data_IF_153806173165
#
_entry.id   IF_153806173165
#
_cell.length_a   1.000
_cell.length_b   1.000
_cell.length_c   1.000
_cell.angle_alpha   90.00
_cell.angle_beta   90.00
_cell.angle_gamma   90.00
#
_symmetry.space_group_name_H-M   'P 1'
#
loop_
_entity.id
_entity.type
_entity.pdbx_description
1 polymer ?
#
# COMPACT_ATOMS: atom_id res chain seq x y z
N UNK A 1 3.67 -21.05 -16.58
CA UNK A 1 3.52 -21.04 -14.99
C UNK A 1 4.31 -21.92 -14.73
N UNK A 2 5.09 -21.88 -13.52
CA UNK A 2 6.23 -22.56 -12.60
C UNK A 2 5.68 -24.29 -12.89
N UNK A 3 6.32 -25.53 -13.29
CA UNK A 3 5.92 -26.80 -13.22
C UNK A 3 6.66 -27.45 -11.98
N UNK A 4 6.17 -28.87 -11.37
CA UNK A 4 6.15 -28.89 -10.50
C UNK A 4 8.01 -30.02 -10.63
N UNK A 5 8.89 -29.85 -10.23
CA UNK A 5 10.16 -30.08 -10.20
C UNK A 5 10.76 -31.46 -9.55
N UNK A 6 9.59 -32.51 -9.66
CA UNK A 6 9.87 -33.45 -9.28
C UNK A 6 9.51 -34.53 -9.85
N UNK A 7 10.61 -35.56 -10.27
CA UNK A 7 10.42 -36.78 -11.55
C UNK A 7 9.18 -37.71 -11.03
N UNK A 8 8.89 -37.79 -10.18
CA UNK A 8 7.95 -38.65 -9.31
C UNK A 8 6.52 -38.00 -9.61
N UNK A 9 6.05 -36.82 -10.31
CA UNK A 9 5.14 -36.07 -10.50
C UNK A 9 5.11 -36.00 -12.16
N UNK A 10 4.10 -35.95 -12.59
CA UNK A 10 3.78 -35.84 -13.62
C UNK A 10 3.72 -34.26 -14.09
N UNK A 11 4.33 -33.57 -15.25
CA UNK A 11 4.47 -32.15 -15.48
C UNK A 11 3.51 -31.57 -15.53
N UNK A 12 2.74 -30.89 -14.47
CA UNK A 12 2.05 -30.05 -14.15
C UNK A 12 2.29 -29.18 -13.44
N UNK A 13 1.20 -28.09 -12.94
CA UNK A 13 1.50 -26.51 -12.69
C UNK A 13 0.88 -27.31 -10.94
N UNK A 14 1.45 -26.62 -9.68
CA UNK A 14 0.92 -26.75 -8.31
C UNK A 14 -0.73 -26.79 -8.52
N UNK A 15 -1.21 -25.81 -9.06
CA UNK A 15 -2.25 -25.46 -9.28
C UNK A 15 -2.90 -26.80 -9.87
N UNK A 16 -3.06 -27.26 -11.00
CA UNK A 16 -3.28 -28.60 -11.63
C UNK A 16 -3.12 -29.74 -10.29
N UNK A 17 -2.05 -29.93 -10.08
CA UNK A 17 -2.02 -31.01 -8.93
C UNK A 17 -2.54 -31.35 -7.54
N UNK A 18 -3.01 -29.47 -7.23
CA UNK A 18 -3.99 -29.35 -5.93
C UNK A 18 -5.14 -29.98 -6.21
N UNK A 19 -5.59 -28.99 -8.07
CA UNK A 19 -7.46 -29.72 -8.53
C UNK A 19 -7.39 -31.25 -8.22
N UNK A 20 -6.53 -31.67 -8.63
CA UNK A 20 -6.64 -33.32 -8.86
C UNK A 20 -6.15 -34.31 -7.43
N UNK A 21 -5.47 -33.39 -6.67
CA UNK A 21 -5.44 -33.71 -5.13
C UNK A 21 -6.03 -33.18 -4.03
N UNK A 22 -6.90 -32.28 -3.96
CA UNK A 22 -7.62 -31.61 -2.65
C UNK A 22 -7.36 -32.11 -1.37
N UNK A 23 -7.59 -33.30 -0.86
CA UNK A 23 -7.14 -33.40 0.33
C UNK A 23 -5.81 -33.18 0.52
N UNK A 24 -4.92 -32.76 -0.26
CA UNK A 24 -3.52 -32.45 0.52
C UNK A 24 -3.69 -30.90 1.09
N UNK A 25 -4.66 -29.94 1.01
CA UNK A 25 -4.98 -28.90 1.91
C UNK A 25 -5.55 -28.93 3.31
N UNK A 26 -6.40 -30.07 3.62
CA UNK A 26 -6.90 -30.21 4.60
C UNK A 26 -8.22 -30.22 4.29
N UNK A 27 -9.30 -30.79 5.16
CA UNK A 27 -10.55 -30.52 4.93
C UNK A 27 -10.78 -28.53 5.11
N UNK A 28 -10.29 -28.30 6.43
CA UNK A 28 -10.56 -26.58 7.09
C UNK A 28 -10.60 -26.11 5.83
N UNK A 29 -9.24 -25.95 5.04
CA UNK A 29 -8.78 -25.17 4.33
C UNK A 29 -9.38 -25.46 2.36
N UNK A 30 -10.43 -26.66 2.71
CA UNK A 30 -10.40 -26.97 1.26
C UNK A 30 -12.24 -26.21 1.46
N UNK A 31 -12.87 -26.03 2.28
CA UNK A 31 -13.88 -26.00 2.33
C UNK A 31 -14.13 -24.54 2.64
N UNK A 32 -12.96 -23.71 3.17
CA UNK A 32 -13.08 -22.14 3.44
C UNK A 32 -12.81 -21.86 2.28
N UNK A 33 -11.74 -22.08 1.34
CA UNK A 33 -11.05 -21.54 0.16
C UNK A 33 -11.20 -22.69 -1.05
N UNK A 34 -12.65 -23.38 -1.35
CA UNK A 34 -13.08 -24.05 -2.17
C UNK A 34 -12.22 -24.12 -3.12
N UNK A 35 -10.98 -25.46 -2.51
CA UNK A 35 -9.91 -26.03 -2.89
C UNK A 35 -8.82 -25.10 -3.32
N UNK A 36 -8.82 -24.38 -3.51
CA UNK A 36 -7.90 -23.12 -3.77
C UNK A 36 -6.77 -23.20 -2.66
N UNK A 37 -5.17 -23.04 -3.02
CA UNK A 37 -4.22 -22.05 -2.06
C UNK A 37 -4.75 -20.69 -1.45
N UNK A 38 -4.77 -20.25 -0.34
CA UNK A 38 -5.13 -19.29 -0.08
C UNK A 38 -4.10 -18.18 0.53
N UNK A 39 -2.98 -18.56 0.23
CA UNK A 39 -1.91 -17.42 0.03
C UNK A 39 -0.66 -17.53 -0.87
N UNK A 40 -0.08 -16.52 -1.28
CA UNK A 40 0.80 -16.39 -2.68
C UNK A 40 2.27 -16.33 -1.21
N UNK A 41 2.98 -17.38 -1.49
CA UNK A 41 4.51 -17.04 -0.99
C UNK A 41 5.64 -16.26 -2.16
N UNK A 42 6.36 -15.37 -1.35
CA UNK A 42 7.19 -14.54 -2.18
C UNK A 42 8.23 -14.50 -1.21
N UNK A 43 9.43 -14.39 -2.22
CA UNK A 43 10.70 -14.17 -1.46
C UNK A 43 10.85 -12.60 -2.52
N UNK A 44 11.21 -11.67 -1.76
CA UNK A 44 11.44 -9.96 -2.69
C UNK A 44 12.92 -9.71 -2.71
N UNK A 45 13.78 -9.44 -4.01
CA UNK A 45 14.78 -8.85 -3.66
C UNK A 45 14.79 -7.51 -3.92
N UNK A 46 14.92 -6.59 -3.48
CA UNK A 46 14.45 -5.36 -4.11
C UNK A 46 15.68 -3.97 -4.01
N UNK A 47 15.53 -3.75 -5.32
CA UNK A 47 17.12 -2.58 -5.48
C UNK A 47 16.84 -1.30 -5.33
N UNK A 48 15.13 -1.12 -5.99
CA UNK A 48 14.94 0.15 -6.07
C UNK A 48 13.05 0.27 -4.66
N UNK A 49 13.12 1.49 -3.99
CA UNK A 49 11.82 1.31 -3.68
C UNK A 49 10.36 1.22 -5.01
N UNK A 50 9.82 0.41 -4.53
CA UNK A 50 8.79 -0.06 -4.71
C UNK A 50 7.41 1.36 -5.07
N UNK A 51 6.37 0.77 -5.65
CA UNK A 51 5.11 2.15 -4.91
C UNK A 51 4.61 2.15 -4.45
N UNK A 52 4.22 3.44 -3.90
CA UNK A 52 3.22 3.45 -2.86
C UNK A 52 1.85 2.60 -3.06
N UNK A 53 1.71 1.84 -2.21
CA UNK A 53 -0.20 1.19 -2.14
C UNK A 53 -0.83 0.93 -1.24
N UNK A 54 -2.01 0.81 -1.59
CA UNK A 54 -3.28 0.71 -0.61
C UNK A 54 -4.02 -0.76 -1.07
N UNK A 55 -3.94 -1.77 -0.41
CA UNK A 55 -5.02 -2.60 -0.89
C UNK A 55 -6.53 -2.69 -0.62
N UNK A 56 -7.32 -2.59 -1.50
CA UNK A 56 -8.85 -2.38 -0.63
C UNK A 56 -9.37 -3.48 0.11
N UNK A 57 -10.56 -3.78 0.86
CA UNK A 57 -11.02 -3.98 1.64
C UNK A 57 -11.83 -4.89 0.48
N UNK A 58 -12.38 -6.68 1.10
CA UNK A 58 -13.12 -7.26 0.37
C UNK A 58 -14.15 -7.02 -0.83
N UNK A 59 -15.35 -5.50 0.43
CA UNK A 59 -16.20 -5.19 -0.37
C UNK A 59 -15.97 -4.33 -1.42
N UNK A 60 -14.53 -3.46 -1.19
CA UNK A 60 -14.35 -2.02 -2.08
C UNK A 60 -14.03 -3.26 -3.49
N UNK A 61 -12.93 -4.36 -2.82
CA UNK A 61 -12.50 -5.24 -4.04
C UNK A 61 -13.40 -5.14 -5.10
N UNK A 62 -14.75 -6.15 -4.62
CA UNK A 62 -15.55 -6.48 -5.31
C UNK A 62 -16.32 -5.38 -6.57
N UNK A 63 -16.60 -3.97 -5.85
CA UNK A 63 -17.26 -3.03 -6.56
C UNK A 63 -15.85 -2.50 -7.61
N UNK A 64 -14.51 -2.57 -7.18
CA UNK A 64 -13.83 -1.91 -8.29
C UNK A 64 -13.15 -3.11 -9.00
N UNK A 65 -13.60 -4.44 -8.85
CA UNK A 65 -13.80 -5.24 -10.15
C UNK A 65 -14.68 -5.23 -11.03
N UNK A 66 -15.83 -5.01 -10.07
CA UNK A 66 -17.32 -4.85 -11.58
C UNK A 66 -17.19 -3.73 -12.08
N UNK A 67 -16.01 -2.35 -11.55
CA UNK A 67 -16.72 -1.16 -12.42
C UNK A 67 -15.10 -0.92 -13.35
N UNK A 68 -13.93 -1.67 -12.84
CA UNK A 68 -12.68 -1.20 -13.88
C UNK A 68 -11.92 -2.46 -13.77
N UNK A 69 -12.64 -3.48 -13.87
CA UNK A 69 -11.98 -5.15 -14.31
C UNK A 69 -10.10 -5.42 -14.94
N UNK A 70 -10.05 -4.65 -15.15
CA UNK A 70 -8.35 -4.50 -16.10
C UNK A 70 -7.30 -3.68 -15.43
N UNK A 71 -8.17 -3.41 -14.07
CA UNK A 71 -7.23 -2.38 -13.03
C UNK A 71 -6.99 -3.28 -11.70
N UNK A 72 -8.84 -4.16 -11.57
CA UNK A 72 -8.59 -4.66 -10.55
C UNK A 72 -9.05 -6.50 -10.75
N UNK A 73 -8.37 -7.18 -10.76
CA UNK A 73 -8.09 -8.43 -11.75
C UNK A 73 -9.02 -9.22 -11.17
N UNK A 74 -9.32 -9.55 -9.68
CA UNK A 74 -10.10 -10.10 -9.08
C UNK A 74 -11.29 -9.55 -7.84
N UNK A 75 -12.09 -10.13 -7.59
CA UNK A 75 -12.86 -9.49 -6.23
C UNK A 75 -11.68 -9.98 -4.99
N UNK A 76 -10.76 -10.08 -4.75
CA UNK A 76 -9.71 -10.30 -3.21
C UNK A 76 -9.56 -9.13 -2.19
N UNK A 77 -10.06 -8.97 -1.27
CA UNK A 77 -8.83 -8.42 -0.30
C UNK A 77 -7.20 -9.14 -0.03
N UNK A 78 -6.39 -8.31 -0.30
CA UNK A 78 -5.23 -8.69 -0.24
C UNK A 78 -4.29 -8.18 1.17
N UNK A 79 -4.40 -9.11 2.04
CA UNK A 79 -3.35 -9.00 3.09
C UNK A 79 -2.49 -9.32 3.03
N UNK A 80 -1.58 -8.63 3.47
CA UNK A 80 0.15 -8.74 3.29
C UNK A 80 0.79 -8.62 4.51
N UNK A 81 1.76 -9.99 4.94
CA UNK A 81 2.89 -9.26 5.69
C UNK A 81 4.09 -9.85 5.22
N UNK A 82 5.45 -9.06 5.85
CA UNK A 82 6.92 -8.89 5.83
C UNK A 82 7.58 -9.03 6.49
N UNK A 83 8.58 -10.30 6.04
CA UNK A 83 9.57 -10.56 7.11
C UNK A 83 11.08 -10.25 6.68
N UNK A 84 11.45 -9.56 7.70
CA UNK A 84 12.96 -9.34 7.01
C UNK A 84 14.43 -10.04 7.23
N UNK A 85 14.32 -10.49 5.81
CA UNK A 85 15.69 -11.45 5.40
C UNK A 85 16.82 -11.06 6.41
N UNK A 86 16.53 -9.86 5.59
CA UNK A 86 18.07 -8.69 5.08
C UNK A 86 17.70 -7.62 5.98
N UNK A 87 18.62 -6.79 6.54
CA UNK A 87 18.40 -5.08 6.68
C UNK A 87 16.93 -4.65 5.50
N UNK A 88 15.78 -4.33 5.84
CA UNK A 88 14.70 -3.78 5.06
C UNK A 88 14.60 -2.20 5.44
N UNK A 89 14.03 -1.86 4.66
CA UNK A 89 13.07 -0.31 4.83
C UNK A 89 11.78 -0.52 4.08
N UNK A 90 10.83 0.33 5.36
CA UNK A 90 9.52 0.55 4.23
C UNK A 90 8.60 1.18 4.78
N UNK A 91 7.55 1.87 3.86
CA UNK A 91 7.03 2.68 4.44
C UNK A 91 5.50 2.39 4.50
N UNK A 92 4.84 2.48 6.05
CA UNK A 92 3.99 1.62 6.52
C UNK A 92 2.97 2.67 7.65
N UNK A 93 1.77 2.75 6.98
CA UNK A 93 0.94 3.81 7.53
C UNK A 93 0.94 5.70 7.78
N UNK A 94 0.15 6.03 7.82
CA UNK A 94 0.44 7.48 8.27
C UNK A 94 1.66 7.63 9.38
N UNK A 95 2.09 8.66 9.55
CA UNK A 95 3.04 9.16 10.74
C UNK A 95 1.73 9.78 12.32
N UNK A 96 2.53 9.69 13.00
CA UNK A 96 1.41 9.90 14.26
C UNK A 96 1.19 11.95 13.64
N UNK A 97 -0.42 12.01 14.05
CA UNK A 97 -0.43 13.05 13.32
C UNK A 97 0.14 14.41 13.85
N UNK A 98 0.87 14.73 14.65
CA UNK A 98 1.91 15.75 15.55
C UNK A 98 3.16 15.65 14.84
N UNK A 99 3.41 14.61 14.61
CA UNK A 99 4.67 14.46 13.65
C UNK A 99 4.36 15.19 12.20
N UNK A 100 3.22 14.87 11.81
CA UNK A 100 2.74 15.35 10.42
C UNK A 100 2.53 16.88 10.72
N UNK A 101 1.94 17.40 11.74
CA UNK A 101 1.79 18.75 11.92
C UNK A 101 3.33 19.53 12.02
N UNK A 102 4.01 18.77 12.89
CA UNK A 102 5.60 19.07 12.83
C UNK A 102 6.25 19.60 11.51
N UNK A 103 5.94 18.38 10.76
CA UNK A 103 6.47 18.61 9.32
C UNK A 103 5.62 20.07 8.25
N UNK A 104 4.55 20.02 8.63
CA UNK A 104 3.33 21.26 7.77
C UNK A 104 4.45 22.43 9.04
N UNK A 105 5.20 22.48 9.55
CA UNK A 105 5.51 23.50 10.42
C UNK A 105 6.95 23.70 10.09
N UNK A 106 7.76 23.17 9.59
CA UNK A 106 9.54 23.14 9.36
C UNK A 106 9.73 23.26 8.08
N UNK A 107 8.44 22.29 7.15
CA UNK A 107 9.22 22.19 5.73
C UNK A 107 8.31 23.06 5.09
N UNK A 108 8.86 24.41 4.32
CA UNK A 108 7.80 25.32 3.69
C UNK A 108 7.57 24.56 2.65
N UNK A 109 8.08 23.96 2.09
CA UNK A 109 7.96 23.26 0.86
C UNK A 109 6.86 22.36 0.82
N UNK A 110 7.02 21.65 1.70
CA UNK A 110 5.76 20.81 2.04
C UNK A 110 4.27 21.53 2.19
N UNK A 111 4.24 22.61 3.24
CA UNK A 111 3.49 23.20 3.78
C UNK A 111 2.91 24.59 2.73
N UNK A 112 3.75 24.67 1.71
CA UNK A 112 3.13 25.50 0.03
C UNK A 112 2.70 24.57 -0.60
N UNK A 113 2.97 23.08 -0.62
CA UNK A 113 2.09 22.19 -2.10
C UNK A 113 0.71 21.86 -0.76
N UNK A 114 0.47 21.74 0.31
CA UNK A 114 -0.80 21.22 0.69
C UNK A 114 -1.42 22.29 1.10
N UNK A 115 -0.86 23.66 1.33
CA UNK A 115 -1.75 24.96 1.40
C UNK A 115 -2.26 25.20 2.94
N UNK A 116 -2.37 26.70 3.42
CA UNK A 116 -2.19 27.44 4.52
C UNK A 116 -3.46 27.26 4.56
N UNK A 117 -4.28 26.58 3.98
CA UNK A 117 -6.11 26.13 5.11
C UNK A 117 -6.07 24.71 5.19
N UNK A 118 -5.81 24.28 4.51
CA UNK A 118 -5.99 22.60 4.97
C UNK A 118 -4.66 21.92 5.91
N UNK A 119 -3.70 22.82 5.94
CA UNK A 119 -2.45 22.67 6.90
C UNK A 119 -2.96 23.30 8.20
N UNK A 120 -3.75 24.55 8.54
CA UNK A 120 -4.12 24.92 9.82
C UNK A 120 -5.43 24.10 9.89
N UNK A 121 -6.04 23.46 8.84
CA UNK A 121 -7.51 22.88 9.98
C UNK A 121 -6.78 21.30 10.44
N UNK A 122 -5.40 20.87 10.32
CA UNK A 122 -4.72 19.68 10.39
C UNK A 122 -4.29 20.10 11.62
N UNK A 123 -3.64 21.06 11.50
CA UNK A 123 -3.02 21.82 13.02
C UNK A 123 -4.31 21.62 14.20
N UNK A 124 -5.21 22.72 13.91
CA UNK A 124 -6.76 22.85 14.75
C UNK A 124 -7.35 21.45 15.27
N UNK A 125 -7.11 20.30 14.19
CA UNK A 125 -7.85 18.66 14.50
C UNK A 125 -7.32 18.11 15.83
N UNK A 126 -7.61 18.68 17.40
CA UNK A 126 -6.98 18.08 18.58
C UNK A 126 -6.89 16.46 18.79
N UNK A 127 -6.04 16.02 18.97
CA UNK A 127 -6.20 14.27 19.48
C UNK A 127 -6.86 13.60 20.20
N UNK A 128 -8.11 14.40 20.26
CA UNK A 128 -9.71 13.92 21.39
C UNK A 128 -10.33 14.02 20.58
N UNK A 129 -10.56 14.23 19.00
CA UNK A 129 -11.40 13.90 17.70
C UNK A 129 -10.34 13.31 16.92
N UNK A 130 -10.29 11.46 16.58
CA UNK A 130 -9.78 11.07 15.82
C UNK A 130 -10.52 11.03 14.37
N UNK A 131 -12.30 11.09 14.22
CA UNK A 131 -12.76 11.46 13.06
C UNK A 131 -12.21 13.08 12.58
N UNK A 132 -12.20 14.11 13.27
CA UNK A 132 -11.40 15.40 13.02
C UNK A 132 -10.49 15.28 12.42
N UNK A 133 -9.26 14.59 12.75
CA UNK A 133 -8.04 14.40 12.27
C UNK A 133 -8.10 13.69 11.30
N UNK A 134 -8.59 11.73 11.01
CA UNK A 134 -8.78 11.44 9.77
C UNK A 134 -9.68 12.65 8.39
N UNK A 135 -10.69 13.31 8.38
CA UNK A 135 -10.95 13.86 7.75
C UNK A 135 -9.93 15.22 7.45
N UNK A 136 -9.16 15.58 7.89
CA UNK A 136 -8.24 16.84 7.75
C UNK A 136 -7.09 16.25 7.09
N UNK A 137 -6.41 15.24 7.69
CA UNK A 137 -5.40 14.04 6.65
C UNK A 137 -5.60 14.12 5.53
N UNK A 138 -7.08 13.71 5.37
CA UNK A 138 -7.63 13.53 4.08
C UNK A 138 -7.46 13.86 2.90
N UNK A 139 -7.72 15.40 3.80
CA UNK A 139 -7.98 16.82 2.74
C UNK A 139 -6.26 17.09 2.33
N UNK A 140 -5.71 17.08 3.43
CA UNK A 140 -4.06 17.22 2.91
C UNK A 140 -3.35 16.51 1.35
N UNK A 141 -4.26 15.01 2.16
CA UNK A 141 -3.26 14.07 1.25
C UNK A 141 -3.96 14.03 0.14
N UNK A 142 -5.24 14.25 -0.14
CA UNK A 142 -5.96 14.28 -1.03
C UNK A 142 -5.43 15.65 -2.30
N UNK A 143 -5.32 16.68 -1.72
CA UNK A 143 -4.35 18.16 -2.14
C UNK A 143 -3.09 17.79 -2.58
N UNK A 144 -2.34 17.26 -2.21
CA UNK A 144 -0.83 16.64 -2.46
C UNK A 144 -0.83 15.82 -3.08
N UNK A 145 -2.11 14.56 -3.92
CA UNK A 145 -2.15 14.05 -4.54
C UNK A 145 -2.50 14.23 -5.87
N UNK A 146 -3.45 14.99 -5.85
CA UNK A 146 -3.95 15.92 -6.92
C UNK A 146 -3.69 17.53 -7.83
N UNK A 147 -2.47 17.60 -7.54
CA UNK A 147 -1.49 18.63 -7.29
C UNK A 147 -0.95 18.55 -8.70
N UNK A 148 -0.69 19.60 -9.26
CA UNK A 148 -0.28 19.65 -10.70
C UNK A 148 1.08 18.95 -10.41
N UNK A 149 1.27 18.04 -11.52
CA UNK A 149 2.69 17.26 -11.09
C UNK A 149 3.91 18.63 -11.48
N UNK A 150 3.92 19.91 -12.02
CA UNK A 150 4.42 20.90 -12.35
C UNK A 150 4.70 21.42 -11.18
N UNK A 151 3.89 22.23 -10.19
CA UNK A 151 3.72 22.55 -8.81
C UNK A 151 4.66 21.65 -8.04
N UNK A 152 4.30 20.06 -7.90
CA UNK A 152 4.95 19.34 -7.38
C UNK A 152 6.66 19.22 -7.63
N UNK A 153 6.47 19.23 -8.60
CA UNK A 153 8.52 18.60 -9.09
C UNK A 153 9.01 20.55 -8.57
N UNK A 154 8.35 21.50 -8.75
CA UNK A 154 8.62 22.43 -8.32
C UNK A 154 9.07 22.69 -7.14
N UNK A 155 8.22 22.37 -5.77
CA UNK A 155 8.38 22.41 -4.87
C UNK A 155 9.33 21.22 -4.17
N UNK A 156 9.28 19.75 -4.75
CA UNK A 156 10.32 18.80 -4.72
C UNK A 156 11.77 19.51 -4.87
N UNK A 157 12.12 20.13 -5.77
CA UNK A 157 13.57 20.50 -6.37
C UNK A 157 13.95 21.75 -5.12
N UNK A 158 12.93 22.56 -4.72
CA UNK A 158 13.39 23.03 -3.67
C UNK A 158 13.54 22.88 -2.37
N UNK A 159 13.00 21.71 -1.92
CA UNK A 159 12.97 20.93 -0.79
C UNK A 159 14.69 19.67 -1.13
N UNK A 160 14.55 19.22 -1.73
CA UNK A 160 16.00 18.69 -2.18
C UNK A 160 17.26 19.65 -2.10
N UNK A 161 16.91 20.93 -2.83
CA UNK A 161 17.80 21.82 -2.33
C UNK A 161 18.32 22.26 -1.17
N UNK A 162 17.04 22.35 -0.62
CA UNK A 162 17.61 22.89 1.32
C UNK A 162 18.31 21.83 1.96
N UNK A 163 17.77 20.78 1.87
CA UNK A 163 18.61 19.63 2.59
C UNK A 163 19.79 19.45 1.53
N UNK A 164 20.26 19.36 0.56
CA UNK A 164 21.49 18.72 0.08
C UNK A 164 22.27 20.49 0.87
N UNK A 165 22.12 21.27 1.07
CA UNK A 165 22.72 22.34 1.77
C UNK A 165 22.75 22.39 3.36
N UNK A 166 21.99 22.11 4.24
CA UNK A 166 21.84 21.61 5.57
C UNK A 166 22.43 20.29 5.77
N UNK A 167 23.38 19.58 5.28
CA UNK A 167 24.07 18.57 4.94
C UNK A 167 25.40 18.47 4.60
#
# INVERSE_FOLDING_TARGET
DAVILDNRIPQKTLSQWIADNPACLGSKVKDSFQGQLPFLFKVLSVNTALSIQAHPTKELAEKLHAQYPEHYPDTNHKPEIAIALTPFEGLCGFRPVEEIVAFLQHVPEFRALIGNVAAEQLERSGRDDPRGVSAALRVCFTRMMKSEKKVFVDHLNQLVKRISQEG
#
